data_IF_193345849234
#
_entry.id   IF_193345849234
#
_cell.length_a   1.000
_cell.length_b   1.000
_cell.length_c   1.000
_cell.angle_alpha   90.00
_cell.angle_beta   90.00
_cell.angle_gamma   90.00
#
_symmetry.space_group_name_H-M   'P 1'
#
loop_
_entity.id
_entity.type
_entity.pdbx_description
1 polymer ?
#
# COMPACT_ATOMS: atom_id res chain seq x y z
N UNK A 1 5.38 13.88 -1.18
CA UNK A 1 5.77 12.88 -1.76
C UNK A 1 5.73 12.01 -0.73
N UNK A 2 4.89 10.62 -0.39
CA UNK A 2 5.41 9.56 0.54
C UNK A 2 5.84 8.24 -0.44
N UNK A 3 6.44 7.93 0.10
CA UNK A 3 6.92 6.67 -0.93
C UNK A 3 6.97 5.18 0.61
N UNK A 4 6.79 3.95 0.15
CA UNK A 4 6.30 2.78 0.55
C UNK A 4 7.25 1.77 -0.40
N UNK A 5 8.10 1.10 1.07
CA UNK A 5 8.93 -0.30 -0.08
C UNK A 5 8.29 -0.94 -0.71
N UNK A 6 8.34 -1.56 -1.72
CA UNK A 6 7.64 -2.19 -2.77
C UNK A 6 7.22 -3.58 -2.27
N UNK A 7 8.60 -3.81 -1.68
CA UNK A 7 8.16 -5.34 -1.00
C UNK A 7 7.42 -5.31 -0.05
N UNK A 8 6.85 -4.26 0.93
CA UNK A 8 5.81 -4.60 1.65
C UNK A 8 4.59 -3.85 0.97
N UNK A 9 4.53 -3.42 -0.18
CA UNK A 9 3.06 -3.31 -0.88
C UNK A 9 3.16 -4.66 -1.32
N UNK A 10 4.02 -5.56 -2.03
CA UNK A 10 4.00 -7.02 -2.36
C UNK A 10 3.10 -7.65 -1.57
N UNK A 11 3.53 -7.72 -0.16
CA UNK A 11 3.44 -8.89 0.91
C UNK A 11 1.65 -8.36 1.33
N UNK A 12 1.53 -7.33 0.94
CA UNK A 12 -0.43 -6.97 1.18
C UNK A 12 -0.57 -6.60 0.02
N UNK A 13 -0.81 -7.21 -1.27
CA UNK A 13 -0.89 -6.33 -2.67
C UNK A 13 -2.38 -6.78 -2.53
N UNK A 14 -2.96 -8.33 -1.90
CA UNK A 14 -4.55 -8.64 -1.77
C UNK A 14 -5.70 -7.67 -2.02
N UNK A 15 -4.94 -7.45 -0.42
CA UNK A 15 -6.07 -6.11 0.42
C UNK A 15 -5.98 -4.72 -0.49
N UNK A 16 -4.57 -4.39 -1.25
CA UNK A 16 -5.01 -3.17 -2.25
C UNK A 16 -6.17 -3.66 -3.64
N UNK A 17 -5.84 -4.72 -3.56
CA UNK A 17 -6.71 -5.15 -4.55
C UNK A 17 -8.49 -4.94 -4.67
N UNK A 18 -8.85 -4.21 -3.24
CA UNK A 18 -9.79 -3.99 -2.90
C UNK A 18 -10.26 -2.08 -3.23
N UNK A 19 -9.11 -1.31 -3.68
CA UNK A 19 -8.96 -0.03 -3.53
C UNK A 19 -9.94 0.30 -4.80
N UNK A 20 -11.01 0.98 -5.04
CA UNK A 20 -11.61 1.72 -6.00
C UNK A 20 -10.65 2.49 -6.86
N UNK A 21 -10.57 2.49 -7.91
CA UNK A 21 -9.40 3.21 -8.93
C UNK A 21 -9.57 3.89 -10.24
N UNK A 22 -9.34 4.30 -10.59
CA UNK A 22 -9.24 5.06 -12.01
C UNK A 22 -7.67 5.01 -12.97
N UNK A 23 -7.43 4.24 -14.06
CA UNK A 23 -6.37 4.26 -14.95
C UNK A 23 -6.77 5.45 -15.68
N UNK A 24 -5.34 5.88 -17.07
CA UNK A 24 -5.33 6.42 -17.75
C UNK A 24 -6.28 7.95 -17.74
N UNK A 25 -6.02 8.24 -16.60
CA UNK A 25 -6.83 9.82 -16.02
C UNK A 25 -8.25 9.75 -16.18
N UNK A 26 -8.26 8.74 -15.28
CA UNK A 26 -9.90 8.75 -15.27
C UNK A 26 -11.10 8.51 -16.25
N UNK A 27 -10.47 7.86 -17.26
CA UNK A 27 -10.68 6.98 -18.50
C UNK A 27 -11.51 5.84 -17.84
N UNK A 28 -10.78 5.29 -17.50
CA UNK A 28 -11.10 3.66 -17.03
C UNK A 28 -10.88 3.45 -15.25
N UNK A 29 -12.36 3.02 -15.09
CA UNK A 29 -12.89 2.76 -13.61
C UNK A 29 -12.17 1.55 -13.54
N UNK A 30 -11.47 0.74 -12.48
CA UNK A 30 -10.59 -0.50 -11.69
C UNK A 30 -10.80 -0.29 -10.31
N UNK A 31 -10.15 -1.40 -9.72
CA UNK A 31 -9.33 -2.01 -8.73
C UNK A 31 -7.94 -2.11 -8.47
N UNK A 32 -7.75 -1.31 -7.29
CA UNK A 32 -6.02 -1.62 -6.64
C UNK A 32 -4.66 -0.60 -7.75
N UNK A 33 -3.87 -1.24 -7.03
CA UNK A 33 -2.70 0.26 -7.68
C UNK A 33 -2.04 -0.66 -8.81
N UNK A 34 -1.94 0.24 -10.09
CA UNK A 34 -0.98 0.05 -11.16
C UNK A 34 0.15 -0.58 -11.07
N UNK A 35 0.66 -1.61 -11.30
CA UNK A 35 2.02 -1.86 -10.97
C UNK A 35 3.33 -0.78 -11.75
N UNK A 36 2.84 -0.51 -13.24
CA UNK A 36 3.68 -0.13 -14.10
C UNK A 36 3.16 0.93 -14.61
N UNK A 37 2.12 2.02 -14.13
CA UNK A 37 1.28 2.83 -14.57
C UNK A 37 1.11 4.04 -13.21
N UNK A 38 0.27 4.93 -14.07
CA UNK A 38 -0.21 5.92 -12.71
C UNK A 38 -1.97 5.19 -12.29
N UNK A 39 -2.08 5.37 -10.73
CA UNK A 39 -3.17 5.17 -10.91
C UNK A 39 -3.72 6.60 -10.23
N UNK A 40 -5.15 6.57 -9.97
CA UNK A 40 -5.92 8.00 -9.46
C UNK A 40 -6.69 7.25 -8.70
N UNK A 41 -6.53 8.00 -7.22
CA UNK A 41 -8.10 7.92 -6.18
C UNK A 41 -8.86 8.63 -6.32
N UNK A 42 -9.74 8.73 -6.12
CA UNK A 42 -10.87 9.56 -5.88
C UNK A 42 -11.21 9.49 -4.45
N UNK A 43 -12.26 10.19 -4.03
CA UNK A 43 -12.62 10.37 -2.15
C UNK A 43 -13.04 8.85 -1.80
N UNK A 44 -13.48 7.67 -2.62
CA UNK A 44 -14.16 6.74 -2.83
C UNK A 44 -12.90 5.49 -2.11
N UNK A 45 -12.06 6.12 -3.60
CA UNK A 45 -10.80 5.50 -3.17
C UNK A 45 -9.70 5.30 -2.15
N UNK A 46 -9.51 6.73 -1.58
CA UNK A 46 -8.98 7.04 -0.23
C UNK A 46 -9.58 6.47 0.25
N UNK A 47 -10.44 6.49 1.15
CA UNK A 47 -11.43 5.99 1.74
C UNK A 47 -11.13 4.57 2.36
N UNK A 48 -10.78 4.31 1.07
CA UNK A 48 -10.80 2.28 1.38
C UNK A 48 -9.63 2.38 1.41
N UNK A 49 -8.40 3.11 0.55
CA UNK A 49 -6.71 3.16 1.13
C UNK A 49 -6.88 3.13 2.75
N UNK A 50 -7.22 4.67 2.88
CA UNK A 50 -6.96 4.98 4.32
C UNK A 50 -7.32 3.63 5.27
N UNK A 51 -8.56 3.46 5.15
CA UNK A 51 -9.22 2.06 6.00
C UNK A 51 -8.29 1.18 6.18
N UNK A 52 -7.75 0.63 4.96
CA UNK A 52 -6.43 -0.63 4.76
C UNK A 52 -4.94 -0.50 5.65
N UNK A 53 -4.89 0.92 5.25
CA UNK A 53 -3.37 1.53 5.99
C UNK A 53 -3.76 1.58 7.40
N UNK A 54 -4.65 2.19 8.22
CA UNK A 54 -5.33 2.21 9.15
C UNK A 54 -5.29 0.74 9.92
N UNK A 55 -5.83 -0.37 9.54
CA UNK A 55 -5.77 -1.48 10.04
C UNK A 55 -4.92 -2.40 9.54
N UNK A 56 -3.56 -2.00 9.11
CA UNK A 56 -2.17 -2.43 9.06
C UNK A 56 -1.29 -1.68 10.14
N UNK A 57 -1.65 -0.62 10.46
CA UNK A 57 -0.88 0.05 11.38
C UNK A 57 -1.01 -0.67 12.67
N UNK A 58 -2.71 -0.83 13.01
CA UNK A 58 -3.41 -2.17 14.31
C UNK A 58 -2.64 -2.98 13.93
N UNK A 59 -2.05 -3.91 13.02
CA UNK A 59 -1.78 -4.92 12.80
C UNK A 59 0.04 -5.29 13.34
N UNK A 60 0.54 -4.05 12.48
CA UNK A 60 2.32 -4.16 12.63
C UNK A 60 2.95 -3.35 14.10
N UNK A 61 1.93 -2.48 14.79
CA UNK A 61 2.37 -2.53 16.00
C UNK A 61 2.78 -3.44 16.82
N UNK A 62 2.26 -4.65 16.44
CA UNK A 62 2.01 -5.93 17.95
C UNK A 62 3.50 -6.97 17.25
N UNK A 63 4.06 -6.10 16.10
CA UNK A 63 5.17 -7.33 15.00
C UNK A 63 6.35 -7.10 16.15
N UNK A 64 7.66 -8.06 16.16
CA UNK A 64 8.65 -7.87 16.60
C UNK A 64 9.41 -6.65 15.80
N UNK A 65 10.14 -6.62 16.35
CA UNK A 65 11.41 -5.02 15.89
C UNK A 65 11.76 -5.30 14.81
N UNK A 66 12.53 -6.37 14.37
CA UNK A 66 12.76 -7.09 12.87
C UNK A 66 11.48 -7.89 12.69
N UNK A 67 10.85 -7.63 11.14
CA UNK A 67 9.44 -8.51 10.77
C UNK A 67 9.76 -9.44 8.98
N UNK A 68 10.00 -10.44 9.54
CA UNK A 68 10.22 -11.20 8.26
C UNK A 68 9.08 -10.96 7.41
N UNK A 69 8.81 -11.22 5.46
CA UNK A 69 7.55 -10.54 5.08
C UNK A 69 8.37 -11.99 3.91
N UNK A 70 7.36 -12.60 4.12
CA UNK A 70 6.82 -13.67 2.81
C UNK A 70 6.52 -13.23 2.13
N UNK A 71 7.44 -13.20 0.86
CA UNK A 71 7.07 -13.13 -0.81
C UNK A 71 7.07 -14.54 -1.55
N UNK A 72 7.20 -13.99 -2.98
CA UNK A 72 7.32 -15.25 -4.03
C UNK A 72 7.61 -16.54 -3.40
N UNK A 73 7.15 -18.10 -3.71
CA UNK A 73 7.91 -18.88 -3.84
C UNK A 73 8.97 -19.35 -4.73
N UNK A 74 10.10 -19.77 -4.22
CA UNK A 74 11.14 -20.50 -5.28
C UNK A 74 10.90 -21.74 -5.26
N UNK A 75 10.61 -22.00 -6.40
CA UNK A 75 10.33 -23.34 -6.71
C UNK A 75 11.75 -24.55 -6.50
N UNK A 76 12.71 -23.85 -6.84
CA UNK A 76 14.04 -24.33 -7.24
C UNK A 76 14.62 -24.58 -6.00
N UNK A 77 14.50 -23.54 -4.60
CA UNK A 77 14.86 -24.28 -3.52
C UNK A 77 13.75 -24.42 -2.25
N UNK A 78 13.01 -24.47 -3.16
CA UNK A 78 11.15 -25.48 -2.32
C UNK A 78 10.63 -24.37 -1.37
N UNK A 79 11.05 -23.11 -1.15
CA UNK A 79 11.05 -21.89 0.11
C UNK A 79 10.03 -20.95 -0.24
N UNK A 80 9.76 -19.76 0.33
CA UNK A 80 9.34 -18.97 0.42
C UNK A 80 10.51 -17.84 0.36
N UNK A 81 10.40 -16.94 -0.69
CA UNK A 81 11.75 -15.79 -0.12
C UNK A 81 11.05 -15.09 0.90
N UNK A 82 12.10 -14.21 1.40
CA UNK A 82 11.37 -13.24 2.65
C UNK A 82 12.47 -11.92 2.45
N UNK A 83 12.31 -10.66 3.20
CA UNK A 83 13.10 -9.75 3.41
C UNK A 83 12.46 -9.25 4.70
N UNK A 84 13.43 -8.78 5.86
CA UNK A 84 13.57 -8.23 6.95
C UNK A 84 13.17 -6.95 7.16
N UNK A 85 12.59 -6.43 7.53
CA UNK A 85 12.02 -4.88 7.58
C UNK A 85 11.89 -4.55 8.84
N UNK A 86 12.78 -3.12 9.46
CA UNK A 86 12.17 -2.87 11.04
C UNK A 86 11.01 -2.05 11.16
N UNK A 87 10.59 -2.58 12.04
CA UNK A 87 9.05 -1.94 12.83
C UNK A 87 8.77 -0.80 12.28
N UNK A 88 9.87 -0.23 13.34
CA UNK A 88 9.11 1.68 13.27
C UNK A 88 9.70 2.35 11.72
N UNK A 89 10.25 1.65 10.93
CA UNK A 89 10.31 2.43 9.93
C UNK A 89 8.87 1.90 8.89
N UNK A 90 8.41 0.67 9.28
CA UNK A 90 7.51 0.29 8.49
C UNK A 90 6.10 1.28 8.95
N UNK A 91 6.34 1.47 10.37
CA UNK A 91 4.82 2.26 11.03
C UNK A 91 4.93 3.64 10.90
N UNK A 92 6.61 3.80 10.35
CA UNK A 92 6.34 5.60 9.81
C UNK A 92 5.68 5.66 8.42
N UNK A 93 6.56 5.02 7.45
CA UNK A 93 5.86 5.03 6.25
C UNK A 93 4.57 4.91 6.05
N UNK A 94 4.13 3.68 6.93
CA UNK A 94 2.19 3.61 6.55
C UNK A 94 2.13 4.55 7.52
N UNK A 95 1.97 5.44 8.71
CA UNK A 95 1.99 6.73 9.17
C UNK A 95 1.60 7.68 8.50
N UNK A 96 2.78 7.91 7.46
CA UNK A 96 2.53 9.34 6.48
C UNK A 96 2.05 9.10 5.37
N UNK A 97 1.49 8.00 4.68
CA UNK A 97 0.32 7.42 3.59
C UNK A 97 -1.08 7.94 4.64
N UNK A 98 -1.14 7.14 5.98
CA UNK A 98 -2.62 7.39 6.62
C UNK A 98 -2.62 8.77 6.80
N UNK A 99 -1.54 9.14 6.90
CA UNK A 99 -2.11 11.21 7.04
C UNK A 99 -2.13 11.81 5.73
N UNK A 100 -1.10 11.39 4.88
CA UNK A 100 -1.84 11.98 3.30
C UNK A 100 -2.89 11.55 2.97
N UNK A 101 -3.50 10.59 2.93
CA UNK A 101 -5.34 10.13 3.26
C UNK A 101 -6.08 10.82 3.37
N UNK A 102 -5.51 11.14 5.19
CA UNK A 102 -6.44 12.06 5.76
C UNK A 102 -6.54 13.65 5.58
N UNK A 103 -5.27 14.23 5.26
CA UNK A 103 -5.71 15.25 4.56
C UNK A 103 -5.96 15.78 3.05
N UNK A 104 -5.92 14.50 2.26
CA UNK A 104 -6.95 14.54 0.84
C UNK A 104 -8.11 14.89 0.71
N UNK A 105 -8.67 13.75 2.12
CA UNK A 105 -10.29 13.96 2.17
C UNK A 105 -11.06 14.86 2.79
N UNK A 106 -9.66 15.55 3.72
CA UNK A 106 -9.84 16.66 4.10
C UNK A 106 -10.23 18.48 3.34
N UNK A 107 -9.49 17.84 2.15
CA UNK A 107 -9.32 19.16 0.85
C UNK A 107 -10.00 18.97 0.13
N UNK A 108 -10.77 18.31 -0.19
CA UNK A 108 -11.14 17.24 -1.54
C UNK A 108 -9.82 17.24 -2.76
N UNK A 109 -8.78 16.55 -2.24
CA UNK A 109 -8.24 16.35 -3.43
C UNK A 109 -8.12 14.48 -3.57
N UNK A 110 -7.35 14.38 -4.97
CA UNK A 110 -6.98 13.51 -5.26
C UNK A 110 -5.60 12.36 -5.01
N UNK A 111 -5.71 11.52 -4.95
CA UNK A 111 -4.40 10.96 -4.72
C UNK A 111 -4.07 10.13 -6.35
N UNK A 112 -2.53 10.60 -6.34
CA UNK A 112 -1.69 9.84 -7.90
C UNK A 112 -0.81 8.87 -6.97
N UNK A 113 -0.87 7.34 -7.68
CA UNK A 113 0.05 7.00 -7.24
C UNK A 113 0.79 6.29 -8.76
N UNK A 114 2.38 6.13 -8.87
CA UNK A 114 3.49 6.28 -9.69
C UNK A 114 3.91 5.11 -10.15
N UNK A 115 2.97 3.97 -10.32
CA UNK A 115 3.49 2.26 -9.92
C UNK A 115 4.45 1.88 -8.83
N UNK A 116 4.54 0.65 -8.68
CA UNK A 116 5.33 -0.25 -8.06
C UNK A 116 6.82 -0.05 -8.48
#
# INVERSE_FOLDING_TARGET
MVNIEDTFILYGIDTLKWIPSFSKNFEQRSNGLDYYGRTYLDSEGITVLKGIIGGWLQIFKYAPVQIELTSDYDIDNGKFNSVIIDKEYLLTQLQNLFDLCDSALKKDYILVHFGI
#
